data_IF_793376444516
#
_entry.id   IF_793376444516
#
_cell.length_a   1.000
_cell.length_b   1.000
_cell.length_c   1.000
_cell.angle_alpha   90.00
_cell.angle_beta   90.00
_cell.angle_gamma   90.00
#
_symmetry.space_group_name_H-M   'P 1'
#
loop_
_entity.id
_entity.type
_entity.pdbx_description
1 polymer ?
#
# COMPACT_ATOMS: atom_id res chain seq x y z
N UNK A 1 -5.78 -61.39 -42.33
CA UNK A 1 -5.24 -61.04 -41.22
C UNK A 1 -5.30 -59.31 -41.63
N UNK A 2 -6.58 -59.31 -40.90
CA UNK A 2 -6.74 -57.80 -40.66
C UNK A 2 -7.54 -57.31 -39.15
N UNK A 3 -7.90 -58.43 -38.42
CA UNK A 3 -8.67 -58.10 -37.43
C UNK A 3 -8.04 -56.96 -36.19
N UNK A 4 -6.67 -57.29 -35.99
CA UNK A 4 -6.36 -56.75 -34.79
C UNK A 4 -6.01 -55.44 -34.29
N UNK A 5 -5.98 -54.32 -35.43
CA UNK A 5 -5.59 -53.32 -35.25
C UNK A 5 -6.80 -52.51 -35.05
N UNK A 6 -8.06 -52.60 -35.61
CA UNK A 6 -9.23 -52.19 -35.51
C UNK A 6 -9.43 -51.86 -33.92
N UNK A 7 -9.67 -53.09 -33.69
CA UNK A 7 -10.03 -52.93 -31.74
C UNK A 7 -9.12 -52.18 -30.78
N UNK A 8 -7.62 -52.07 -31.09
CA UNK A 8 -7.04 -51.34 -30.42
C UNK A 8 -7.12 -49.64 -30.64
N UNK A 9 -7.63 -49.02 -31.76
CA UNK A 9 -8.30 -47.48 -32.06
C UNK A 9 -9.60 -47.32 -31.19
N UNK A 10 -10.68 -48.04 -30.93
CA UNK A 10 -11.65 -47.84 -30.67
C UNK A 10 -11.72 -47.73 -28.73
N UNK A 11 -10.49 -48.45 -28.54
CA UNK A 11 -10.80 -48.32 -27.16
C UNK A 11 -9.69 -47.18 -26.64
N UNK A 12 -8.52 -46.60 -27.21
CA UNK A 12 -7.81 -45.20 -27.22
C UNK A 12 -9.19 -44.01 -27.51
N UNK A 13 -10.21 -43.77 -27.99
CA UNK A 13 -11.66 -43.00 -27.71
C UNK A 13 -11.90 -43.39 -26.78
N UNK A 14 -11.88 -43.37 -25.91
CA UNK A 14 -12.91 -43.68 -24.74
C UNK A 14 -12.67 -43.38 -23.56
N UNK A 15 -11.16 -42.63 -23.22
CA UNK A 15 -10.67 -42.07 -22.21
C UNK A 15 -10.14 -40.90 -22.46
N UNK A 16 -10.90 -39.96 -22.76
CA UNK A 16 -10.21 -38.32 -22.75
C UNK A 16 -11.45 -38.25 -21.73
N UNK A 17 -11.18 -38.12 -20.63
CA UNK A 17 -11.48 -37.99 -19.77
C UNK A 17 -10.95 -36.24 -19.10
N UNK A 18 -11.78 -35.30 -19.78
CA UNK A 18 -11.57 -34.14 -19.53
C UNK A 18 -11.80 -33.28 -18.26
N UNK A 19 -10.47 -33.75 -17.39
CA UNK A 19 -11.04 -33.13 -15.65
C UNK A 19 -11.15 -31.31 -15.93
N UNK A 20 -12.23 -31.14 -16.32
CA UNK A 20 -12.54 -29.35 -16.29
C UNK A 20 -12.35 -29.46 -14.87
N UNK A 21 -11.92 -29.04 -14.01
CA UNK A 21 -11.26 -28.49 -12.56
C UNK A 21 -11.79 -27.11 -12.89
N UNK A 22 -13.53 -26.84 -12.63
CA UNK A 22 -13.48 -25.80 -12.91
C UNK A 22 -13.65 -25.25 -11.28
N UNK A 23 -12.79 -25.12 -11.13
CA UNK A 23 -12.78 -24.41 -9.40
C UNK A 23 -13.20 -23.07 -9.62
N UNK A 24 -14.31 -22.03 -9.75
CA UNK A 24 -14.86 -21.09 -9.97
C UNK A 24 -13.71 -20.46 -8.86
N UNK A 25 -12.63 -19.48 -9.44
CA UNK A 25 -12.16 -18.64 -8.15
C UNK A 25 -13.23 -17.82 -7.43
N UNK A 26 -13.84 -18.48 -6.15
CA UNK A 26 -14.32 -17.07 -5.03
C UNK A 26 -13.06 -16.15 -4.44
N UNK A 27 -13.62 -15.11 -4.45
CA UNK A 27 -12.85 -14.06 -3.41
C UNK A 27 -12.69 -14.49 -1.97
N UNK A 28 -11.92 -14.40 -1.21
CA UNK A 28 -11.77 -14.34 0.05
C UNK A 28 -13.01 -14.42 0.76
N UNK A 29 -13.54 -14.13 2.28
CA UNK A 29 -14.36 -13.62 2.69
C UNK A 29 -14.45 -12.61 3.67
N UNK A 30 -13.81 -11.37 3.59
CA UNK A 30 -13.23 -10.20 4.45
C UNK A 30 -13.74 -10.53 6.10
N UNK A 31 -12.64 -10.32 6.71
CA UNK A 31 -12.62 -9.82 8.39
C UNK A 31 -13.56 -8.47 8.54
N UNK A 32 -14.02 -7.94 9.65
CA UNK A 32 -14.10 -7.17 10.12
C UNK A 32 -13.59 -5.72 10.18
N UNK A 33 -12.15 -5.68 10.10
CA UNK A 33 -11.28 -5.13 10.29
C UNK A 33 -10.33 -4.46 8.60
N UNK A 34 -10.75 -5.55 7.70
CA UNK A 34 -10.38 -5.09 6.45
C UNK A 34 -11.56 -4.77 5.24
N UNK A 35 -11.21 -3.75 4.56
CA UNK A 35 -11.78 -3.41 3.28
C UNK A 35 -12.32 -4.45 2.07
N UNK A 36 -13.47 -4.47 1.70
CA UNK A 36 -13.91 -5.31 0.93
C UNK A 36 -13.48 -5.09 -0.21
N UNK A 37 -13.93 -3.27 -0.69
CA UNK A 37 -13.01 -2.66 -1.77
C UNK A 37 -12.00 -1.49 -1.52
N UNK A 38 -11.49 -0.81 -2.56
CA UNK A 38 -11.24 -0.20 -2.74
C UNK A 38 -11.38 0.92 -3.82
N UNK A 39 -11.45 2.43 -3.68
CA UNK A 39 -11.61 3.32 -4.92
C UNK A 39 -10.89 4.50 -4.42
N UNK A 40 -9.83 4.11 -6.03
CA UNK A 40 -8.77 5.02 -6.51
C UNK A 40 -8.96 5.85 -7.73
N UNK A 41 -9.39 7.09 -8.20
CA UNK A 41 -9.92 7.85 -8.85
C UNK A 41 -10.84 7.60 -9.16
N UNK A 42 -10.95 6.43 -10.75
CA UNK A 42 -12.47 6.11 -11.64
C UNK A 42 -12.17 4.46 -11.32
N UNK A 43 -11.38 3.94 -10.52
CA UNK A 43 -11.74 2.58 -10.71
C UNK A 43 -11.84 2.32 -9.05
N UNK A 44 -12.87 1.02 -8.96
CA UNK A 44 -12.94 -0.16 -7.95
C UNK A 44 -12.43 -1.03 -8.17
N UNK A 45 -11.89 -1.80 -7.14
CA UNK A 45 -11.35 -3.23 -7.09
C UNK A 45 -11.67 -3.60 -5.79
N UNK A 46 -12.58 -4.41 -6.15
CA UNK A 46 -12.99 -5.53 -4.82
C UNK A 46 -12.44 -6.31 -4.54
N UNK A 47 -12.09 -6.75 -3.21
CA UNK A 47 -10.70 -7.65 -2.92
C UNK A 47 -10.92 -8.91 -2.18
N UNK A 48 -12.44 -8.64 -1.23
CA UNK A 48 -13.44 -10.01 -0.85
C UNK A 48 -14.33 -9.38 -0.82
N UNK A 49 -15.23 -10.55 -0.28
CA UNK A 49 -17.02 -11.10 -0.31
C UNK A 49 -17.03 -10.41 0.84
N UNK A 50 -18.51 -9.82 1.27
CA UNK A 50 -18.51 -9.62 2.67
C UNK A 50 -19.29 -11.06 2.98
N UNK A 51 -19.50 -11.57 5.14
CA UNK A 51 -20.13 -12.20 5.52
C UNK A 51 -21.49 -12.34 4.88
N UNK A 52 -21.54 -13.85 4.50
CA UNK A 52 -22.96 -13.97 3.77
C UNK A 52 -22.94 -13.89 2.43
N UNK A 53 -21.57 -13.75 1.77
CA UNK A 53 -21.45 -13.72 0.04
C UNK A 53 -22.37 -12.34 -0.29
N UNK A 54 -22.31 -11.42 0.38
CA UNK A 54 -23.04 -10.03 0.28
C UNK A 54 -22.05 -9.60 -0.94
N UNK A 55 -22.53 -8.20 -1.80
CA UNK A 55 -21.89 -7.98 -2.59
C UNK A 55 -20.94 -6.75 -1.09
N UNK A 56 -19.98 -5.47 -1.53
CA UNK A 56 -19.19 -4.73 -0.90
C UNK A 56 -20.01 -3.49 -0.87
N UNK A 57 -20.40 -3.12 0.55
CA UNK A 57 -21.64 -2.25 0.50
C UNK A 57 -20.53 -0.50 -0.19
N UNK A 58 -21.32 0.39 -0.57
CA UNK A 58 -20.42 1.55 -0.85
C UNK A 58 -21.15 2.86 -0.37
N UNK A 59 -21.34 2.38 0.86
CA UNK A 59 -22.02 3.85 1.72
C UNK A 59 -21.12 3.37 3.44
N UNK A 60 -20.41 2.64 3.23
CA UNK A 60 -19.16 2.14 5.14
C UNK A 60 -17.79 2.48 3.91
N UNK A 61 -17.71 3.82 3.40
CA UNK A 61 -16.46 4.22 3.13
C UNK A 61 -15.52 5.38 3.92
N UNK A 62 -14.42 5.17 4.13
CA UNK A 62 -13.39 5.34 5.10
C UNK A 62 -12.17 6.23 4.02
N UNK A 63 -11.91 7.14 3.47
CA UNK A 63 -10.98 8.20 3.16
C UNK A 63 -9.84 8.43 3.59
N UNK A 64 -9.09 7.46 3.19
CA UNK A 64 -7.22 7.60 4.01
C UNK A 64 -6.36 8.31 2.79
N UNK A 65 -5.65 9.51 2.11
CA UNK A 65 -4.77 9.44 1.43
C UNK A 65 -5.31 9.60 0.30
N UNK A 66 -6.41 10.20 -0.03
CA UNK A 66 -7.76 10.58 -1.45
C UNK A 66 -7.73 8.73 -2.20
N UNK A 67 -7.60 7.82 -1.43
CA UNK A 67 -8.35 6.88 -1.63
C UNK A 67 -9.21 5.85 -0.50
N UNK A 68 -10.64 5.99 -1.36
CA UNK A 68 -12.10 5.45 -0.52
C UNK A 68 -11.63 3.91 0.00
N UNK A 69 -11.56 3.44 1.05
CA UNK A 69 -11.75 1.66 1.32
C UNK A 69 -13.10 1.76 1.66
N UNK A 70 -13.48 0.94 1.00
CA UNK A 70 -15.35 0.24 1.56
C UNK A 70 -15.00 -0.76 2.75
N UNK A 71 -15.79 -0.90 3.84
CA UNK A 71 -16.01 -2.35 4.58
C UNK A 71 -17.54 -2.61 4.46
N UNK A 72 -17.58 -3.91 5.58
CA UNK A 72 -18.81 -4.97 5.10
C UNK A 72 -19.43 -3.90 5.52
N UNK A 73 -19.52 -3.37 7.40
CA UNK A 73 -20.50 -2.66 8.07
C UNK A 73 -19.83 -1.56 8.19
N UNK A 74 -21.18 -0.54 9.06
CA UNK A 74 -20.65 0.99 9.04
C UNK A 74 -19.45 0.49 10.20
N UNK A 75 -18.53 1.67 10.45
CA UNK A 75 -17.32 1.56 11.41
C UNK A 75 -17.30 2.69 12.13
N UNK A 76 -16.99 2.44 13.42
CA UNK A 76 -16.87 3.83 14.50
C UNK A 76 -15.26 3.81 14.87
N UNK A 77 -14.31 4.28 13.96
CA UNK A 77 -12.82 4.69 13.92
C UNK A 77 -12.76 5.60 15.34
N UNK A 78 -11.81 5.07 16.18
CA UNK A 78 -11.57 6.39 17.34
C UNK A 78 -10.04 6.71 16.67
N UNK A 79 -9.66 7.65 17.31
CA UNK A 79 -8.26 8.37 16.82
C UNK A 79 -7.03 7.29 17.80
N UNK A 80 -6.34 7.54 17.12
CA UNK A 80 -4.82 6.43 17.22
C UNK A 80 -4.52 6.71 19.09
N UNK A 81 -3.89 5.86 19.62
CA UNK A 81 -2.92 5.96 20.31
C UNK A 81 -1.73 6.31 20.25
N UNK A 82 -0.45 7.15 20.79
CA UNK A 82 0.47 7.09 20.71
C UNK A 82 1.33 5.50 20.29
N UNK A 83 1.94 5.41 19.26
CA UNK A 83 2.46 3.62 18.52
C UNK A 83 1.32 2.92 18.49
N UNK A 84 0.25 3.18 17.88
CA UNK A 84 -0.75 2.37 18.12
C UNK A 84 -0.55 1.78 16.48
N UNK A 85 -1.03 1.03 16.17
CA UNK A 85 -1.11 0.60 14.37
C UNK A 85 -2.05 1.03 14.03
N UNK A 86 -2.07 2.19 12.93
CA UNK A 86 -3.45 2.81 12.49
C UNK A 86 -4.13 1.89 11.41
N UNK A 87 -3.16 1.31 10.29
CA UNK A 87 -3.81 0.36 9.44
C UNK A 87 -2.41 -0.09 9.46
N UNK A 88 -3.14 -1.43 8.29
CA UNK A 88 -2.04 -2.76 7.87
C UNK A 88 -2.47 -3.07 6.84
N UNK A 89 -1.63 -3.36 5.56
CA UNK A 89 -1.77 -3.41 4.52
C UNK A 89 -0.81 -5.16 3.90
N UNK A 90 -1.94 -6.01 4.07
CA UNK A 90 -1.33 -7.04 3.65
C UNK A 90 -1.69 -7.50 1.77
N UNK A 91 -0.53 -7.35 1.26
CA UNK A 91 -0.90 -7.59 -0.25
C UNK A 91 -1.67 -6.62 -0.78
N UNK A 92 -2.61 -6.93 -1.15
CA UNK A 92 -3.53 -5.57 -1.16
C UNK A 92 -5.04 -5.57 -0.73
N UNK A 93 -5.10 -5.94 0.65
CA UNK A 93 -5.87 -6.29 1.62
C UNK A 93 -5.52 -5.02 2.26
N UNK A 94 -6.37 -4.15 2.64
CA UNK A 94 -6.21 -3.09 3.93
C UNK A 94 -7.11 -3.23 5.24
N UNK A 95 -6.22 -3.51 6.15
CA UNK A 95 -6.98 -3.11 7.33
C UNK A 95 -7.05 -2.01 7.84
N UNK A 96 -8.25 -0.97 8.47
CA UNK A 96 -8.06 0.22 9.33
C UNK A 96 -8.64 0.14 10.35
N UNK A 97 -7.72 0.09 11.47
CA UNK A 97 -8.09 -0.13 13.47
C UNK A 97 -8.52 1.27 13.56
N UNK A 98 -7.44 2.35 13.28
CA UNK A 98 -7.97 4.02 14.25
C UNK A 98 -7.48 4.55 12.90
N UNK A 99 -7.80 6.19 13.31
CA UNK A 99 -7.30 7.34 12.20
C UNK A 99 -6.24 8.11 12.94
N UNK A 100 -5.61 8.84 12.34
CA UNK A 100 -4.23 9.35 12.88
C UNK A 100 -4.92 11.01 13.18
N UNK A 101 -4.48 11.81 14.52
CA UNK A 101 -5.10 12.69 14.42
C UNK A 101 -4.55 14.21 13.23
N UNK A 102 -5.43 14.93 12.82
CA UNK A 102 -4.81 15.92 11.97
C UNK A 102 -3.74 16.39 12.29
N UNK A 103 -2.80 16.08 12.85
CA UNK A 103 -1.61 16.96 13.54
C UNK A 103 -0.55 15.88 13.16
N UNK A 104 -1.22 14.88 12.54
CA UNK A 104 -0.24 13.61 12.78
C UNK A 104 -0.38 13.11 10.64
N UNK A 105 0.80 12.47 10.34
CA UNK A 105 0.62 11.38 9.29
C UNK A 105 0.97 10.08 9.85
N UNK A 106 0.28 9.08 8.78
CA UNK A 106 0.80 7.68 8.58
C UNK A 106 1.81 7.63 8.29
N UNK A 107 2.71 6.73 9.28
CA UNK A 107 4.24 6.74 8.79
C UNK A 107 4.39 4.73 8.82
N UNK A 108 4.79 4.32 8.17
CA UNK A 108 5.48 3.02 7.72
C UNK A 108 6.35 2.67 8.90
N UNK A 109 5.97 1.57 9.80
CA UNK A 109 7.07 1.00 10.78
C UNK A 109 8.02 0.23 10.23
N UNK A 110 9.73 0.64 10.36
CA UNK A 110 10.90 0.31 9.36
C UNK A 110 11.08 -1.11 9.74
N UNK A 111 10.44 -2.00 10.66
CA UNK A 111 11.28 -3.29 10.62
C UNK A 111 10.07 -4.39 10.12
N UNK A 112 9.36 -4.02 9.53
CA UNK A 112 8.00 -4.92 8.71
C UNK A 112 8.68 -5.78 7.34
N UNK A 113 8.46 -7.11 7.63
CA UNK A 113 8.78 -8.47 6.14
C UNK A 113 7.73 -7.64 5.02
N UNK A 114 8.81 -7.56 4.02
CA UNK A 114 7.85 -7.36 3.09
C UNK A 114 6.79 -7.37 2.40
N UNK A 115 6.14 -8.38 2.97
CA UNK A 115 4.81 -8.63 2.39
C UNK A 115 3.32 -7.72 3.03
N UNK A 116 3.91 -7.80 4.46
CA UNK A 116 2.82 -7.02 5.61
C UNK A 116 3.59 -5.36 5.94
N UNK A 117 3.08 -4.85 5.37
CA UNK A 117 3.04 -2.97 6.05
C UNK A 117 1.95 -2.36 6.71
N UNK A 118 2.65 -1.94 7.88
CA UNK A 118 1.83 -1.51 9.13
C UNK A 118 1.84 0.07 8.89
N UNK A 119 1.30 0.91 9.64
CA UNK A 119 1.18 2.09 9.40
C UNK A 119 1.19 2.37 11.20
N UNK A 120 1.73 3.77 11.50
CA UNK A 120 1.33 4.25 12.83
C UNK A 120 1.43 5.79 12.71
N UNK A 121 0.77 6.37 13.59
CA UNK A 121 0.66 7.59 13.51
C UNK A 121 2.05 8.18 14.11
N UNK A 122 2.62 9.33 13.68
CA UNK A 122 3.54 10.52 13.73
C UNK A 122 3.39 11.85 13.93
N UNK A 123 3.24 12.69 14.67
CA UNK A 123 3.57 14.25 14.49
C UNK A 123 4.06 14.75 12.81
N UNK A 124 3.15 15.33 12.31
CA UNK A 124 3.30 15.74 11.05
C UNK A 124 4.89 17.65 11.54
N UNK A 125 5.51 16.46 12.13
CA UNK A 125 7.10 17.03 12.71
C UNK A 125 8.11 15.86 11.65
N UNK A 126 8.43 16.82 10.36
CA UNK A 126 9.74 16.21 9.97
C UNK A 126 10.56 16.42 11.09
N UNK A 127 11.19 15.59 11.89
CA UNK A 127 12.39 15.36 12.81
C UNK A 127 13.06 16.47 12.62
N UNK A 128 13.04 17.34 13.64
CA UNK A 128 14.52 17.89 13.14
C UNK A 128 15.64 17.29 12.69
N UNK A 129 16.35 17.81 12.15
CA UNK A 129 17.98 16.75 11.21
C UNK A 129 18.62 16.75 12.85
N UNK A 130 19.26 15.90 12.95
CA UNK A 130 20.34 15.76 13.63
C UNK A 130 21.80 16.41 12.89
N UNK A 131 22.56 16.86 13.84
CA UNK A 131 23.48 17.90 13.06
C UNK A 131 24.41 16.76 11.87
N UNK A 132 24.72 17.66 10.76
CA UNK A 132 25.14 16.77 9.48
C UNK A 132 24.25 15.38 9.14
N UNK A 133 23.57 15.11 9.29
CA UNK A 133 22.14 14.50 8.49
C UNK A 133 21.79 15.08 7.34
N UNK A 134 21.44 14.45 6.29
CA UNK A 134 20.69 14.76 5.10
C UNK A 134 19.40 15.22 5.34
N UNK A 135 19.25 16.12 5.05
CA UNK A 135 17.68 17.09 4.81
C UNK A 135 17.01 16.68 3.96
N UNK A 136 17.33 15.83 3.11
CA UNK A 136 16.66 15.85 1.78
C UNK A 136 17.00 15.26 0.74
N UNK A 137 16.43 14.94 -0.51
CA UNK A 137 17.20 14.07 -1.75
C UNK A 137 16.58 14.82 -2.78
N UNK A 138 17.09 15.63 -3.84
CA UNK A 138 16.54 15.62 -4.25
C UNK A 138 17.66 16.99 -5.69
N UNK A 139 16.78 17.68 -6.59
CA UNK A 139 17.93 18.68 -7.54
C UNK A 139 17.34 19.83 -7.58
N UNK A 140 18.04 20.80 -8.15
CA UNK A 140 17.18 22.20 -8.34
C UNK A 140 16.25 22.27 -9.02
N UNK A 141 16.17 21.18 -10.39
CA UNK A 141 15.40 21.47 -11.27
C UNK A 141 13.82 20.71 -10.52
N UNK A 142 14.05 19.80 -9.99
CA UNK A 142 12.53 18.86 -9.26
C UNK A 142 12.25 19.09 -8.33
N UNK A 143 13.26 20.04 -7.32
CA UNK A 143 13.09 20.18 -5.89
C UNK A 143 13.45 19.63 -5.26
N UNK A 144 14.04 19.49 -3.85
CA UNK A 144 13.79 18.63 -2.53
C UNK A 144 13.20 18.48 -2.09
N UNK A 145 12.89 16.81 -2.28
CA UNK A 145 12.46 16.13 -1.02
C UNK A 145 12.62 16.22 0.02
N UNK A 146 12.27 16.83 1.19
CA UNK A 146 12.88 16.76 2.51
C UNK A 146 12.93 15.42 3.66
N UNK A 147 13.25 14.93 3.93
CA UNK A 147 13.46 13.89 5.04
C UNK A 147 13.67 14.28 5.99
N UNK A 148 14.25 15.36 6.71
CA UNK A 148 13.94 16.07 8.17
C UNK A 148 13.34 17.32 8.18
N UNK A 149 13.51 18.26 9.38
CA UNK A 149 13.58 19.65 9.18
C UNK A 149 14.57 20.33 10.24
N UNK A 150 15.25 20.99 9.10
CA UNK A 150 16.21 22.29 9.44
C UNK A 150 15.26 22.95 10.28
N UNK A 151 16.78 23.42 11.43
CA UNK A 151 16.11 24.67 12.53
C UNK A 151 15.48 26.01 12.05
N UNK A 152 14.98 26.97 12.71
CA UNK A 152 14.51 27.88 12.24
C UNK A 152 15.29 29.07 11.21
N UNK A 153 16.61 28.78 11.36
CA UNK A 153 17.57 29.49 10.81
C UNK A 153 18.57 28.85 9.31
N UNK A 154 18.07 27.45 9.40
CA UNK A 154 18.30 26.77 8.34
C UNK A 154 17.51 26.29 7.15
N UNK A 155 18.32 26.14 6.00
CA UNK A 155 17.64 25.77 4.90
C UNK A 155 18.43 24.25 4.49
N UNK A 156 17.37 23.70 3.78
CA UNK A 156 17.86 21.89 3.17
C UNK A 156 18.25 22.27 1.60
N UNK A 157 19.45 22.22 2.07
CA UNK A 157 19.80 23.13 0.39
C UNK A 157 21.04 21.01 -0.08
N UNK A 158 20.97 21.37 -1.29
CA UNK A 158 21.91 20.41 -2.15
C UNK A 158 23.30 20.47 -1.41
N UNK A 159 24.08 19.09 -1.48
CA UNK A 159 25.68 19.20 -1.01
C UNK A 159 26.10 19.41 -2.07
N UNK A 160 27.03 20.33 -2.52
CA UNK A 160 27.74 21.03 -3.36
C UNK A 160 28.37 19.61 -4.21
N UNK A 161 27.94 19.60 -5.15
CA UNK A 161 29.03 18.22 -6.06
C UNK A 161 29.15 19.75 -7.25
N UNK A 162 30.82 20.16 -7.47
CA UNK A 162 31.44 20.77 -7.89
C UNK A 162 30.86 20.91 -9.80
N UNK A 163 29.96 19.45 -9.90
CA UNK A 163 29.71 19.34 -11.39
C UNK A 163 28.07 19.66 -11.43
N UNK A 164 27.54 20.50 -11.83
CA UNK A 164 26.22 20.35 -12.04
C UNK A 164 25.59 19.38 -13.10
N UNK A 165 25.06 18.36 -12.67
CA UNK A 165 23.90 17.36 -13.84
C UNK A 165 22.57 17.99 -13.23
N UNK A 166 22.16 18.27 -14.30
CA UNK A 166 20.50 18.18 -14.18
C UNK A 166 19.73 16.87 -14.10
N UNK A 167 20.26 16.12 -14.28
CA UNK A 167 19.68 14.51 -14.24
C UNK A 167 20.14 14.21 -13.04
N UNK A 168 20.85 14.54 -12.61
CA UNK A 168 21.37 14.14 -10.88
C UNK A 168 20.65 14.09 -9.67
N UNK A 169 20.16 13.05 -9.12
CA UNK A 169 19.67 13.27 -7.45
C UNK A 169 20.79 13.73 -6.25
N UNK A 170 20.75 14.41 -5.80
CA UNK A 170 21.40 14.74 -4.83
C UNK A 170 21.17 14.97 -3.59
N UNK A 171 21.78 14.63 -2.40
CA UNK A 171 21.57 14.40 -1.14
C UNK A 171 21.42 16.40 -0.90
N UNK A 172 20.76 16.34 0.01
CA UNK A 172 20.73 17.83 0.68
C UNK A 172 21.10 18.17 2.05
N UNK A 173 21.72 18.76 2.26
CA UNK A 173 21.81 19.41 3.94
C UNK A 173 21.78 20.35 4.33
N UNK A 174 21.45 20.15 5.52
CA UNK A 174 21.08 22.07 6.84
C UNK A 174 21.84 22.98 6.45
N UNK A 175 22.00 24.24 5.98
CA UNK A 175 22.62 25.19 5.95
C UNK A 175 22.46 26.51 6.22
N UNK A 176 22.97 27.07 6.86
CA UNK A 176 22.52 28.68 7.20
C UNK A 176 22.20 29.22 6.36
N UNK A 177 21.44 30.07 5.94
CA UNK A 177 21.17 31.29 5.27
C UNK A 177 22.04 32.43 5.60
N UNK A 178 23.02 32.30 4.35
CA UNK A 178 24.14 33.56 4.54
C UNK A 178 23.78 34.67 3.65
#
# INVERSE_FOLDING_TARGET
MLLPCFIIALFLAASTFSMTLNRHYRRPICEFSQSCSYAYQQFTFELCDCPNMKACPTNHGIQLKGITYQFCSARKLTMCEPDEIAAEVDIIQTSIYCVCPHTEIYVKRKDESKSVVRYVCQEKGKKECEPGEICGVGNPIIGIKPLCQCQEDQQCVPSDSDVFNPISIQNATCMYNI
#
